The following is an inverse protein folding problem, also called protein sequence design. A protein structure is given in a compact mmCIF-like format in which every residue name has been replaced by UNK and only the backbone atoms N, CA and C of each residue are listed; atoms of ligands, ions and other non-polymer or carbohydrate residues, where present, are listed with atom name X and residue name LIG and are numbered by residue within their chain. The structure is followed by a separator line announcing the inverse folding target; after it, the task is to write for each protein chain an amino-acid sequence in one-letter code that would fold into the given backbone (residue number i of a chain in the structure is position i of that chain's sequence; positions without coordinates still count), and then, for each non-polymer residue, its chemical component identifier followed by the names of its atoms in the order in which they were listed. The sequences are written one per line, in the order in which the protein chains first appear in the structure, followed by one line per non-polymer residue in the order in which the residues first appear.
data_IF_943954523554
#
_entry.id   IF_943954523554
#
_cell.length_a   1.000
_cell.length_b   1.000
_cell.length_c   1.000
_cell.angle_alpha   90.00
_cell.angle_beta   90.00
_cell.angle_gamma   90.00
#
_symmetry.space_group_name_H-M   'P 1'
#
loop_
_entity.id
_entity.type
_entity.pdbx_description
1 polymer ?
#
# COMPACT_ATOMS: atom_id res chain seq x y z
N UNK A 1 3.98 -1.06 14.84
CA UNK A 1 4.94 -0.48 14.08
C UNK A 1 6.27 -1.24 14.86
N UNK A 2 6.37 -0.73 16.23
CA UNK A 2 7.91 -1.38 17.04
C UNK A 2 7.62 -2.45 16.95
N UNK A 3 6.53 -3.46 17.24
CA UNK A 3 6.96 -5.01 17.12
C UNK A 3 7.31 -5.59 15.58
N UNK A 4 6.90 -4.85 14.52
CA UNK A 4 7.32 -5.67 12.85
C UNK A 4 8.84 -4.66 12.93
N UNK A 5 9.12 -3.81 13.41
CA UNK A 5 10.83 -3.44 13.30
C UNK A 5 11.24 -4.00 14.15
N UNK A 6 11.18 -4.46 15.28
CA UNK A 6 12.24 -5.74 15.87
C UNK A 6 11.93 -6.67 14.79
N UNK A 7 11.20 -7.43 14.68
CA UNK A 7 11.07 -8.83 13.94
C UNK A 7 11.51 -8.42 12.87
N UNK A 8 11.73 -7.56 12.59
CA UNK A 8 12.55 -7.38 11.14
C UNK A 8 14.36 -7.31 10.95
N UNK A 9 14.36 -6.25 12.49
CA UNK A 9 15.49 -5.91 12.63
C UNK A 9 16.04 -7.43 12.91
N UNK A 10 15.64 -8.19 14.14
CA UNK A 10 16.19 -9.58 14.09
C UNK A 10 16.37 -10.65 12.70
N UNK A 11 15.55 -10.48 12.38
CA UNK A 11 15.51 -11.36 10.71
C UNK A 11 16.38 -10.85 9.75
N UNK A 12 17.25 -9.47 9.80
CA UNK A 12 18.01 -8.62 9.38
C UNK A 12 19.52 -9.25 9.86
N UNK A 13 19.65 -9.35 11.36
CA UNK A 13 20.76 -9.62 11.93
C UNK A 13 21.14 -11.34 12.09
N UNK A 14 19.85 -11.65 11.51
CA UNK A 14 19.80 -13.26 11.49
C UNK A 14 19.83 -14.07 12.83
N UNK A 15 19.07 -13.11 13.66
CA UNK A 15 19.09 -13.88 15.20
C UNK A 15 17.70 -14.17 15.11
N UNK A 16 16.93 -14.45 13.82
CA UNK A 16 15.80 -14.89 13.51
C UNK A 16 16.21 -15.42 12.37
N UNK A 17 16.07 -16.44 12.32
CA UNK A 17 16.23 -17.30 10.74
C UNK A 17 15.55 -18.35 10.16
N UNK A 18 14.68 -19.06 11.20
CA UNK A 18 13.65 -19.89 11.08
C UNK A 18 12.29 -19.14 10.31
N UNK A 19 11.83 -19.59 8.82
CA UNK A 19 11.06 -18.87 8.44
C UNK A 19 9.68 -19.50 8.70
N UNK A 20 9.75 -20.54 9.59
CA UNK A 20 8.19 -21.03 10.31
C UNK A 20 8.33 -20.30 11.48
N UNK A 21 8.77 -19.63 12.33
CA UNK A 21 9.19 -18.83 13.13
C UNK A 21 8.51 -17.10 13.15
N UNK A 22 9.23 -17.06 11.79
CA UNK A 22 8.94 -15.51 11.02
C UNK A 22 7.31 -15.38 11.13
N UNK A 23 6.66 -16.67 9.96
CA UNK A 23 5.76 -16.91 9.34
C UNK A 23 4.78 -16.48 10.98
N UNK A 24 4.52 -17.59 11.67
CA UNK A 24 3.72 -17.25 12.87
C UNK A 24 4.07 -16.14 13.76
N UNK A 25 5.35 -15.17 13.99
CA UNK A 25 5.42 -14.25 14.46
C UNK A 25 4.67 -13.18 13.45
N UNK A 26 4.96 -12.97 12.48
CA UNK A 26 4.42 -12.02 11.55
C UNK A 26 2.35 -12.01 11.70
N UNK A 27 2.64 -13.45 10.73
CA UNK A 27 0.83 -13.36 11.34
C UNK A 27 0.13 -13.24 13.06
N UNK A 28 1.11 -13.44 14.18
CA UNK A 28 0.51 -12.68 15.05
C UNK A 28 0.25 -11.08 15.06
N UNK A 29 1.31 -10.50 14.66
CA UNK A 29 1.39 -9.13 14.51
C UNK A 29 0.09 -9.05 12.94
N UNK A 30 -0.46 -9.29 12.50
CA UNK A 30 -1.44 -9.21 11.21
C UNK A 30 -2.77 -9.53 11.94
N UNK A 31 -2.79 -10.19 13.16
CA UNK A 31 -4.18 -10.37 13.62
C UNK A 31 -4.37 -9.02 14.89
N UNK A 32 -3.50 -8.55 15.45
CA UNK A 32 -3.47 -7.50 16.16
C UNK A 32 -3.85 -6.30 15.23
N UNK A 33 -3.18 -5.93 14.11
CA UNK A 33 -3.74 -5.04 13.14
C UNK A 33 -5.35 -5.17 12.64
N UNK A 34 -5.71 -6.94 12.42
CA UNK A 34 -6.63 -6.24 12.09
C UNK A 34 -7.72 -6.13 12.92
N UNK A 35 -7.48 -7.11 14.40
CA UNK A 35 -8.32 -6.37 15.59
C UNK A 35 -8.36 -4.94 16.14
N UNK A 36 -7.17 -4.21 15.48
CA UNK A 36 -7.28 -2.96 15.75
C UNK A 36 -8.35 -2.02 14.73
N UNK A 37 -8.44 -2.67 13.79
CA UNK A 37 -9.08 -1.96 12.60
C UNK A 37 -10.76 -2.55 12.69
N UNK A 38 -11.10 -3.41 13.34
CA UNK A 38 -12.66 -3.45 13.89
C UNK A 38 -12.58 -2.85 15.39
N UNK A 39 -12.18 -2.65 16.09
CA UNK A 39 -12.40 -1.68 17.22
C UNK A 39 -11.62 -0.55 17.43
N UNK A 40 -11.82 0.34 16.07
CA UNK A 40 -11.23 1.75 15.86
C UNK A 40 -12.88 2.92 16.59
N UNK A 41 -12.63 3.66 16.89
CA UNK A 41 -13.38 4.85 17.92
C UNK A 41 -14.22 5.14 16.37
N UNK A 42 -15.93 5.50 16.97
CA UNK A 42 -16.30 6.17 15.82
C UNK A 42 -15.88 7.56 15.36
N UNK A 43 -14.71 8.30 16.04
CA UNK A 43 -13.59 9.50 15.18
C UNK A 43 -13.03 8.90 14.46
N UNK A 44 -12.65 7.86 14.13
CA UNK A 44 -11.36 7.39 13.00
C UNK A 44 -12.27 6.86 11.83
N UNK A 45 -13.96 6.19 12.10
CA UNK A 45 -14.72 6.55 10.72
C UNK A 45 -13.90 7.19 9.49
N UNK A 46 -14.57 6.44 8.35
CA UNK A 46 -14.53 7.13 7.47
C UNK A 46 -15.53 6.97 6.00
N UNK A 47 -15.97 7.81 4.96
CA UNK A 47 -16.87 7.44 4.24
C UNK A 47 -16.11 7.21 3.13
N UNK A 48 -16.40 6.36 2.07
CA UNK A 48 -16.16 5.84 0.95
C UNK A 48 -17.07 6.70 -0.20
N UNK A 49 -16.81 7.40 -0.83
CA UNK A 49 -17.35 8.37 -1.95
C UNK A 49 -17.03 7.83 -3.66
N UNK A 50 -18.03 7.85 -4.34
CA UNK A 50 -17.47 7.81 -5.85
C UNK A 50 -17.64 9.30 -6.67
N UNK A 51 -16.99 9.47 -7.68
CA UNK A 51 -17.73 10.59 -8.73
C UNK A 51 -18.37 10.62 -9.23
N UNK A 52 -19.66 11.39 -9.40
CA UNK A 52 -20.81 11.55 -10.14
C UNK A 52 -20.07 11.66 -11.33
N UNK A 53 -20.19 10.67 -12.18
CA UNK A 53 -19.90 11.13 -13.86
C UNK A 53 -18.43 10.12 -14.53
N UNK A 54 -18.44 10.51 -15.40
CA UNK A 54 -17.15 10.06 -16.44
C UNK A 54 -16.09 10.23 -15.45
N UNK A 55 -15.53 8.93 -15.28
CA UNK A 55 -14.13 9.20 -14.60
C UNK A 55 -13.74 10.12 -15.38
N UNK A 56 -12.53 11.48 -15.35
CA UNK A 56 -12.12 12.13 -15.99
C UNK A 56 -10.64 11.75 -16.07
N UNK A 57 -10.06 11.25 -17.00
CA UNK A 57 -8.66 11.13 -17.37
C UNK A 57 -7.50 11.83 -16.72
N UNK A 58 -6.83 11.46 -15.49
CA UNK A 58 -5.46 12.23 -15.29
C UNK A 58 -4.76 12.48 -15.76
N UNK A 59 -4.77 12.60 -17.18
CA UNK A 59 -4.22 13.09 -18.34
C UNK A 59 -4.12 14.79 -18.37
N UNK A 60 -5.25 15.27 -18.32
CA UNK A 60 -5.66 16.60 -18.31
C UNK A 60 -5.38 17.19 -17.02
N UNK A 61 -4.71 16.99 -15.80
CA UNK A 61 -4.69 17.55 -14.38
C UNK A 61 -3.15 17.51 -14.20
N UNK A 62 -2.57 18.34 -15.22
CA UNK A 62 -1.03 18.66 -14.99
C UNK A 62 -0.94 19.76 -13.53
N UNK A 63 0.06 19.08 -12.95
CA UNK A 63 0.49 19.66 -11.33
C UNK A 63 -0.90 19.45 -10.27
N UNK A 64 -2.36 18.69 -10.79
CA UNK A 64 -2.80 18.61 -9.55
C UNK A 64 -2.91 16.81 -8.67
N UNK A 65 -3.66 16.46 -7.99
CA UNK A 65 -4.27 15.53 -7.58
C UNK A 65 -5.22 14.59 -8.24
N UNK A 66 -5.49 13.57 -9.45
CA UNK A 66 -6.74 13.29 -9.37
C UNK A 66 -6.96 11.99 -8.27
N UNK A 67 -8.38 11.50 -8.96
CA UNK A 67 -9.07 10.30 -7.80
C UNK A 67 -8.30 8.94 -8.61
N UNK A 68 -8.10 8.10 -7.66
CA UNK A 68 -7.96 6.70 -8.33
C UNK A 68 -8.92 6.11 -8.30
N UNK A 69 -9.39 5.51 -9.91
CA UNK A 69 -10.27 5.15 -10.01
C UNK A 69 -11.83 5.76 -9.74
N UNK A 70 -12.06 6.99 -9.69
CA UNK A 70 -13.06 7.62 -9.44
C UNK A 70 -13.57 7.37 -7.47
N UNK A 71 -12.55 6.91 -7.11
CA UNK A 71 -13.01 6.66 -5.41
C UNK A 71 -12.14 7.68 -4.68
N UNK A 72 -12.84 7.61 -3.77
CA UNK A 72 -12.31 8.41 -2.19
C UNK A 72 -12.29 8.50 -1.02
N UNK A 73 -12.04 8.73 -0.40
CA UNK A 73 -12.13 8.18 1.31
C UNK A 73 -12.66 9.95 1.96
N UNK A 74 -12.94 10.23 2.52
CA UNK A 74 -13.78 11.38 3.54
C UNK A 74 -13.24 10.82 4.95
N UNK A 75 -12.39 11.33 5.71
CA UNK A 75 -12.28 11.50 6.98
C UNK A 75 -12.35 12.62 7.69
N UNK A 76 -12.62 12.16 9.18
CA UNK A 76 -13.17 13.31 9.91
C UNK A 76 -12.02 14.33 10.02
N UNK A 77 -10.50 13.49 10.19
CA UNK A 77 -9.26 15.00 10.27
C UNK A 77 -8.10 14.36 9.25
N UNK A 78 -7.69 15.48 9.19
CA UNK A 78 -5.85 14.71 8.92
C UNK A 78 -5.60 13.75 9.33
N UNK A 79 -5.69 13.71 10.74
CA UNK A 79 -4.76 13.07 11.90
C UNK A 79 -5.52 11.60 11.55
N UNK A 80 -6.68 11.23 11.30
CA UNK A 80 -7.91 9.93 10.99
C UNK A 80 -6.88 9.56 10.02
N UNK A 81 -7.13 10.36 8.99
CA UNK A 81 -6.18 9.65 7.79
C UNK A 81 -4.56 9.40 7.75
N UNK A 82 -4.38 10.08 8.53
CA UNK A 82 -2.51 9.49 8.82
C UNK A 82 -2.93 8.26 9.81
N UNK A 83 -3.31 7.88 10.60
CA UNK A 83 -3.45 6.78 11.34
C UNK A 83 -4.11 5.72 10.36
N UNK A 84 -4.86 5.59 9.46
CA UNK A 84 -5.20 4.75 8.45
C UNK A 84 -4.11 4.56 7.46
N UNK A 85 -3.36 5.27 7.23
CA UNK A 85 -2.57 5.37 5.80
C UNK A 85 -1.45 4.20 6.85
N UNK A 86 -0.77 4.59 7.93
CA UNK A 86 0.02 4.20 8.68
C UNK A 86 -0.20 2.66 8.89
N UNK A 87 -1.33 2.23 9.57
CA UNK A 87 -2.33 1.01 9.60
C UNK A 87 -2.03 0.16 8.47
N UNK A 88 -2.26 0.64 7.60
CA UNK A 88 -2.38 -0.08 5.88
C UNK A 88 -0.78 -0.73 5.63
N UNK A 89 0.30 0.46 5.08
CA UNK A 89 1.37 0.17 4.80
C UNK A 89 2.10 -0.38 6.15
N UNK A 90 1.76 -0.75 7.05
CA UNK A 90 2.17 -1.21 7.89
C UNK A 90 1.26 -2.90 7.94
N UNK A 91 0.34 -2.89 7.50
CA UNK A 91 -0.22 -4.32 7.20
C UNK A 91 0.11 -4.47 6.42
N UNK A 92 0.70 -3.76 4.83
CA UNK A 92 1.59 -4.68 3.84
C UNK A 92 2.78 -5.01 4.14
N UNK A 93 3.30 -4.97 4.72
CA UNK A 93 4.76 -4.70 5.12
C UNK A 93 4.66 -6.02 5.76
N UNK A 94 3.87 -6.18 6.67
CA UNK A 94 3.65 -7.41 7.63
C UNK A 94 3.44 -8.37 6.70
N UNK A 95 2.34 -8.31 5.49
CA UNK A 95 2.15 -9.07 4.74
C UNK A 95 2.92 -9.52 3.70
N UNK A 96 3.78 -8.95 3.57
CA UNK A 96 4.96 -9.00 2.61
C UNK A 96 5.63 -9.64 3.29
N UNK A 97 6.21 -9.91 4.50
CA UNK A 97 6.99 -10.67 4.96
C UNK A 97 6.30 -12.07 5.66
N UNK A 98 5.19 -11.88 5.31
CA UNK A 98 4.37 -13.45 5.45
C UNK A 98 4.69 -14.39 3.68
N UNK A 99 4.56 -14.11 3.08
CA UNK A 99 4.37 -13.89 1.91
C UNK A 99 6.04 -14.67 1.06
N UNK A 100 6.97 -13.55 1.71
CA UNK A 100 8.39 -13.62 1.70
C UNK A 100 9.17 -15.05 1.96
N UNK A 101 8.56 -15.43 3.32
CA UNK A 101 8.92 -16.73 4.00
C UNK A 101 8.22 -17.78 3.48
N UNK A 102 6.78 -17.45 3.68
CA UNK A 102 5.73 -18.64 2.86
C UNK A 102 6.67 -19.17 1.27
N UNK A 103 7.03 -18.40 0.16
CA UNK A 103 7.71 -18.30 -1.00
C UNK A 103 9.13 -18.95 -0.31
N UNK A 104 9.76 -19.03 0.64
CA UNK A 104 11.45 -19.58 1.17
C UNK A 104 10.79 -21.03 1.25
N UNK A 105 9.77 -21.37 2.65
CA UNK A 105 9.37 -22.56 2.78
C UNK A 105 9.31 -23.61 1.77
N UNK A 106 8.36 -23.12 0.33
CA UNK A 106 7.85 -24.02 -0.72
C UNK A 106 9.11 -24.28 -1.50
N UNK A 107 10.44 -23.33 -1.57
CA UNK A 107 11.34 -23.29 -2.06
C UNK A 107 12.63 -24.57 -1.69
N UNK A 108 12.25 -24.45 0.24
CA UNK A 108 13.27 -25.54 0.21
C UNK A 108 12.91 -26.33 0.55
N UNK A 109 12.38 -27.25 0.45
CA UNK A 109 11.76 -28.77 0.04
C UNK A 109 10.58 -28.94 1.33
N UNK A 110 10.49 -28.19 2.10
CA UNK A 110 9.46 -28.36 3.13
C UNK A 110 8.15 -28.65 2.27
N UNK A 111 8.04 -30.14 2.61
CA UNK A 111 6.28 -30.63 1.99
C UNK A 111 5.19 -29.93 2.52
N UNK A 112 4.77 -29.34 1.04
CA UNK A 112 3.70 -28.20 1.45
C UNK A 112 2.78 -28.94 1.22
N UNK A 113 2.19 -29.77 2.46
CA UNK A 113 1.07 -31.19 2.63
C UNK A 113 -0.34 -31.01 1.84
N UNK A 114 -0.41 -29.67 1.98
CA UNK A 114 -1.67 -29.19 1.24
C UNK A 114 -1.03 -28.11 0.24
N UNK A 115 -0.65 -28.35 -1.00
CA UNK A 115 -0.92 -26.65 -2.29
C UNK A 115 -1.92 -26.31 -2.52
N UNK A 116 -2.59 -27.13 -2.43
CA UNK A 116 -4.06 -26.09 -2.33
C UNK A 116 -4.53 -25.00 -1.54
N UNK A 117 -4.53 -25.45 -0.36
CA UNK A 117 -4.47 -24.37 1.09
C UNK A 117 -3.09 -23.43 1.04
N UNK A 118 -2.18 -23.75 0.49
CA UNK A 118 -1.17 -22.96 0.23
C UNK A 118 -1.46 -21.70 -0.61
N UNK A 119 -1.52 -22.13 -1.74
CA UNK A 119 -1.92 -21.64 -3.06
C UNK A 119 -3.38 -20.53 -3.00
N UNK A 120 -4.11 -20.96 -2.11
CA UNK A 120 -5.37 -20.11 -1.13
C UNK A 120 -5.29 -18.80 -0.29
N UNK A 121 -4.44 -19.59 0.54
CA UNK A 121 -3.56 -18.44 1.49
C UNK A 121 -3.26 -17.90 0.98
N UNK A 122 -1.98 -17.55 0.11
CA UNK A 122 -1.33 -16.70 -0.61
C UNK A 122 -2.11 -15.61 -1.33
N UNK A 123 -3.27 -15.88 -2.00
CA UNK A 123 -4.07 -15.38 -3.18
C UNK A 123 -4.89 -14.14 -1.71
N UNK A 124 -5.67 -14.88 -0.99
CA UNK A 124 -5.93 -14.18 0.27
C UNK A 124 -5.05 -12.93 0.83
N UNK A 125 -3.79 -13.08 1.29
CA UNK A 125 -2.99 -12.09 1.45
C UNK A 125 -2.82 -11.40 0.49
N UNK A 126 -2.48 -12.04 -0.72
CA UNK A 126 -2.52 -10.81 -2.19
C UNK A 126 -3.51 -9.50 -2.17
N UNK A 127 -4.74 -9.97 -1.91
CA UNK A 127 -6.14 -9.65 -2.64
C UNK A 127 -6.28 -8.56 -1.23
N UNK A 128 -5.71 -8.95 -0.18
CA UNK A 128 -5.59 -7.96 1.25
C UNK A 128 -4.95 -7.19 0.75
N UNK A 129 -3.80 -7.42 0.32
CA UNK A 129 -2.17 -6.11 0.13
C UNK A 129 -3.27 -5.53 -0.59
N UNK A 130 -3.50 -5.87 -1.74
CA UNK A 130 -4.10 -4.79 -2.85
C UNK A 130 -5.30 -4.06 -2.37
N UNK A 131 -6.43 -4.53 -1.57
CA UNK A 131 -7.09 -3.83 -0.89
C UNK A 131 -6.61 -2.72 -0.10
N UNK A 132 -5.57 -2.64 0.89
CA UNK A 132 -4.82 -1.89 1.67
C UNK A 132 -4.04 -1.03 0.31
N UNK A 133 -3.61 -1.14 -0.44
CA UNK A 133 -3.07 -0.39 -1.12
C UNK A 133 -4.10 0.84 -2.16
N UNK A 134 -5.07 -0.09 -3.02
CA UNK A 134 -6.11 1.06 -2.83
C UNK A 134 -6.57 1.69 -2.22
N UNK A 135 -6.78 1.29 -0.76
CA UNK A 135 -7.35 2.13 -0.09
C UNK A 135 -6.61 3.29 0.34
N UNK A 136 -5.08 3.61 0.36
CA UNK A 136 -4.20 4.09 0.32
C UNK A 136 -4.24 5.13 -1.04
N UNK A 137 -4.79 5.23 -2.06
CA UNK A 137 -4.73 5.72 -2.95
C UNK A 137 -6.28 6.39 -3.25
N UNK A 138 -7.21 5.82 -2.61
CA UNK A 138 -8.58 6.72 -2.10
C UNK A 138 -8.51 7.09 -1.18
N UNK A 139 -7.22 7.34 -0.27
CA UNK A 139 -6.69 8.47 0.85
C UNK A 139 -6.96 9.78 0.78
N UNK A 140 -5.94 10.07 -0.62
CA UNK A 140 -5.12 11.34 -1.54
C UNK A 140 -5.75 12.40 -1.65
N UNK A 141 -6.83 12.18 -2.07
CA UNK A 141 -7.44 13.16 -2.69
C UNK A 141 -8.29 13.51 -1.38
N UNK A 142 -8.24 13.32 -0.51
CA UNK A 142 -8.77 13.80 0.77
C UNK A 142 -7.84 14.76 1.50
N UNK A 143 -6.14 14.00 1.70
CA UNK A 143 -5.64 14.66 2.19
C UNK A 143 -4.90 15.88 1.75
N UNK A 144 -5.49 15.88 0.38
CA UNK A 144 -4.94 17.21 -0.27
C UNK A 144 -6.10 18.11 -0.53
N UNK A 145 -7.36 17.97 -0.08
CA UNK A 145 -8.52 18.53 -0.25
C UNK A 145 -9.03 18.99 -1.59
N UNK A 146 -8.81 17.50 -2.45
CA UNK A 146 -9.37 17.53 -4.12
C UNK A 146 -10.76 16.62 -3.75
N UNK A 147 -10.70 16.34 -2.56
CA UNK A 147 -11.64 14.74 -2.63
C UNK A 147 -13.48 15.68 -3.21
N UNK A 148 -13.73 15.24 -3.96
CA UNK A 148 -15.27 15.83 -4.35
C UNK A 148 -15.31 16.94 -4.99
N UNK A 149 -14.14 17.34 -5.19
CA UNK A 149 -14.02 18.39 -6.38
C UNK A 149 -12.52 19.12 -6.99
N UNK A 150 -12.84 18.29 -8.60
CA UNK A 150 -11.59 17.97 -9.51
C UNK A 150 -10.98 19.23 -9.76
N UNK A 151 -11.80 20.48 -9.42
CA UNK A 151 -11.59 22.10 -10.25
C UNK A 151 -10.46 23.05 -9.07
N UNK A 152 -10.59 22.17 -7.75
CA UNK A 152 -9.74 23.09 -6.64
C UNK A 152 -8.12 22.51 -6.78
N UNK A 153 -7.44 23.58 -7.14
CA UNK A 153 -5.97 23.56 -6.95
C UNK A 153 -5.76 22.70 -5.77
N UNK A 154 -4.62 21.77 -5.36
CA UNK A 154 -4.18 21.53 -4.34
C UNK A 154 -3.69 22.66 -3.50
N UNK A 155 -2.95 23.91 -3.84
CA UNK A 155 -2.25 24.70 -3.28
C UNK A 155 -3.45 26.07 -2.76
N UNK A 156 -4.55 25.71 -3.48
CA UNK A 156 -5.59 26.48 -2.92
C UNK A 156 -5.97 25.96 -1.57
N UNK A 157 -6.33 24.59 -1.33
CA UNK A 157 -6.13 24.26 -0.11
C UNK A 157 -5.62 24.23 1.04
N UNK A 158 -6.60 24.83 2.70
CA UNK A 158 -5.74 24.74 3.41
C UNK A 158 -5.35 23.81 4.26
N UNK A 159 -5.42 22.69 3.84
CA UNK A 159 -5.27 21.39 4.20
C UNK A 159 -3.83 21.44 3.61
N UNK A 160 -3.03 21.85 2.69
CA UNK A 160 -2.18 21.46 1.95
C UNK A 160 -0.63 21.97 2.44
N UNK A 161 -0.05 21.41 3.23
CA UNK A 161 1.57 21.56 3.77
C UNK A 161 2.31 21.10 3.36
N UNK A 162 3.66 21.17 3.37
CA UNK A 162 4.39 20.44 2.90
C UNK A 162 4.85 18.76 3.79
N UNK A 163 4.02 19.09 4.96
CA UNK A 163 3.99 18.09 5.94
C UNK A 163 3.10 16.84 5.29
N UNK A 164 2.14 17.08 5.21
CA UNK A 164 0.99 16.76 3.80
C UNK A 164 1.71 15.89 3.26
N UNK A 165 2.52 15.72 2.03
CA UNK A 165 3.24 15.33 1.28
C UNK A 165 4.31 14.60 2.21
N UNK A 166 4.82 14.82 2.85
CA UNK A 166 5.91 13.73 3.53
C UNK A 166 4.99 12.56 4.46
N UNK A 167 3.67 12.70 5.14
CA UNK A 167 3.26 11.84 5.51
C UNK A 167 2.97 10.64 4.32
N UNK A 168 2.76 10.59 3.45
CA UNK A 168 2.45 9.96 2.09
C UNK A 168 3.44 9.37 1.41
N UNK A 169 4.64 9.65 1.64
CA UNK A 169 5.87 9.57 0.75
C UNK A 169 5.86 7.46 1.24
N UNK A 170 5.86 6.79 2.03
CA UNK A 170 6.18 5.53 2.31
C UNK A 170 4.60 4.81 2.01
N UNK A 171 3.54 5.44 2.29
CA UNK A 171 2.15 4.44 2.11
C UNK A 171 2.22 4.58 0.37
N UNK A 172 2.47 5.83 -0.01
CA UNK A 172 2.29 5.99 -1.57
C UNK A 172 3.47 4.77 -2.61
N UNK A 173 4.85 4.43 -1.53
CA UNK A 173 5.71 3.77 -2.36
C UNK A 173 5.09 2.28 -2.48
N UNK A 174 4.36 1.60 -0.68
CA UNK A 174 3.96 0.75 -0.96
C UNK A 174 2.51 0.37 -1.75
N UNK A 175 1.80 1.30 -2.16
CA UNK A 175 1.14 1.10 -3.00
C UNK A 175 1.34 0.39 -4.41
N UNK A 176 2.49 1.54 -4.67
CA UNK A 176 3.21 1.37 -5.70
C UNK A 176 3.63 0.18 -6.33
N UNK A 177 4.56 -0.15 -5.11
CA UNK A 177 4.83 -1.97 -4.86
C UNK A 177 4.27 -2.84 -5.34
N UNK A 178 3.16 -2.92 -4.27
CA UNK A 178 1.68 -3.64 -4.48
C UNK A 178 1.13 -4.05 -6.05
N UNK A 179 1.22 -2.92 -6.28
CA UNK A 179 0.68 -2.33 -7.48
C UNK A 179 1.58 -3.03 -8.70
N UNK A 180 2.97 -2.94 -8.87
CA UNK A 180 3.91 -3.32 -9.78
C UNK A 180 4.16 -2.06 -10.87
N UNK A 181 5.10 -2.16 -11.50
CA UNK A 181 5.35 -1.31 -12.49
C UNK A 181 4.73 -1.02 -14.06
N UNK A 182 4.03 -1.99 -14.32
CA UNK A 182 2.77 -2.34 -15.25
C UNK A 182 1.41 -1.54 -15.14
N UNK A 183 0.77 -1.88 -13.84
CA UNK A 183 -0.33 -1.65 -12.73
C UNK A 183 -0.66 -0.21 -13.32
N UNK A 184 -2.12 -0.04 -12.99
CA UNK A 184 -2.57 1.65 -12.86
C UNK A 184 -2.39 1.76 -11.56
N UNK A 185 -2.13 1.46 -10.43
CA UNK A 185 -2.16 2.04 -9.33
C UNK A 185 -0.88 2.51 -9.48
N UNK A 186 0.12 1.60 -9.54
CA UNK A 186 1.82 2.53 -10.26
C UNK A 186 1.75 3.38 -10.53
N UNK A 187 1.67 3.66 -11.63
CA UNK A 187 1.39 4.87 -12.75
C UNK A 187 0.75 6.06 -12.23
N UNK A 188 -0.44 5.40 -11.45
CA UNK A 188 -1.08 6.68 -10.65
C UNK A 188 -0.13 7.37 -8.89
N UNK A 189 0.88 6.31 -9.07
CA UNK A 189 1.16 6.48 -7.44
C UNK A 189 2.38 7.49 -8.03
N UNK A 190 3.11 7.40 -9.24
CA UNK A 190 4.17 7.90 -9.85
C UNK A 190 3.74 9.47 -10.29
N UNK A 191 2.52 9.84 -10.66
CA UNK A 191 1.90 10.90 -10.64
C UNK A 191 1.94 11.37 -9.51
N UNK A 192 1.14 11.04 -8.16
CA UNK A 192 1.29 11.63 -7.10
C UNK A 192 2.98 11.79 -6.67
N UNK A 193 3.64 11.38 -6.88
CA UNK A 193 5.27 11.68 -6.13
C UNK A 193 5.57 12.66 -7.28
N UNK A 194 5.13 12.35 -8.29
CA UNK A 194 5.85 14.30 -9.26
C UNK A 194 5.23 15.13 -8.76
N UNK A 195 3.79 15.10 -8.63
CA UNK A 195 3.32 16.35 -7.41
C UNK A 195 3.80 17.11 -6.57
N UNK A 196 3.90 15.51 -5.40
CA UNK A 196 4.77 16.01 -4.60
C UNK A 196 6.20 16.65 -4.08
N UNK A 197 6.90 15.79 -5.26
CA UNK A 197 8.41 16.56 -5.87
C UNK A 197 8.39 17.79 -6.21
N UNK A 198 7.53 18.02 -7.49
CA UNK A 198 7.83 18.96 -8.52
C UNK A 198 7.21 20.26 -7.45
N UNK A 199 5.86 20.46 -7.18
CA UNK A 199 4.74 21.16 -6.60
C UNK A 199 5.15 21.41 -5.12
N UNK A 200 5.38 20.50 -4.58
CA UNK A 200 5.73 20.50 -2.94
C UNK A 200 7.25 20.87 -2.67
N UNK A 201 8.12 20.60 -3.76
CA UNK A 201 9.40 21.03 -3.38
C UNK A 201 10.25 19.64 -2.54
N UNK A 202 9.53 18.33 -2.38
CA UNK A 202 9.77 17.20 -1.81
C UNK A 202 10.90 16.53 -2.82
N UNK A 203 12.18 16.75 -2.56
CA UNK A 203 12.58 16.08 -3.72
C UNK A 203 13.03 14.73 -3.73
N UNK A 204 12.95 14.01 -2.17
CA UNK A 204 12.86 12.18 -1.90
C UNK A 204 12.00 11.62 -2.77
N UNK A 205 10.33 12.63 -3.12
CA UNK A 205 9.43 12.20 -3.92
C UNK A 205 10.03 11.95 -5.19
N UNK A 206 10.97 12.31 -5.47
CA UNK A 206 11.81 12.16 -6.92
C UNK A 206 12.38 11.12 -7.09
N UNK A 207 13.45 10.96 -6.09
CA UNK A 207 14.51 9.93 -5.65
C UNK A 207 13.18 8.44 -5.68
N UNK A 208 12.19 8.35 -4.70
CA UNK A 208 11.90 6.98 -4.94
C UNK A 208 11.15 7.17 -5.88
N UNK A 209 10.45 7.84 -7.51
CA UNK A 209 10.36 7.50 -8.32
C UNK A 209 10.86 7.16 -9.08
N UNK A 210 12.45 7.28 -8.58
CA UNK A 210 13.83 6.70 -9.98
C UNK A 210 14.21 5.26 -9.40
N UNK A 211 13.88 5.00 -8.15
CA UNK A 211 13.99 3.36 -7.44
C UNK A 211 12.67 2.43 -8.34
N UNK A 212 11.40 3.35 -8.46
CA UNK A 212 10.24 2.46 -8.45
C UNK A 212 9.59 1.95 -9.93
N UNK A 213 10.51 2.84 -11.08
CA UNK A 213 10.41 2.36 -12.39
C UNK A 213 10.04 1.49 -12.82
N UNK A 214 11.22 0.52 -12.00
CA UNK A 214 11.10 -0.77 -12.89
C UNK A 214 11.11 -1.96 -11.50
N UNK A 215 10.28 -1.66 -10.82
CA UNK A 215 10.26 -2.68 -9.60
C UNK A 215 8.80 -3.46 -10.18
N UNK A 216 8.55 -4.78 -10.26
CA UNK A 216 7.96 -5.24 -10.81
C UNK A 216 6.79 -6.02 -9.83
N UNK A 217 7.15 -5.66 -8.53
CA UNK A 217 5.96 -5.71 -7.57
C UNK A 217 6.75 -7.31 -6.54
N UNK A 218 6.30 -6.93 -5.39
CA UNK A 218 6.83 -8.76 -4.84
C UNK A 218 6.29 -9.49 -5.07
N UNK A 219 4.28 -9.60 -5.59
CA UNK A 219 3.20 -10.34 -5.66
C UNK A 219 3.09 -10.70 -6.89
N UNK A 220 3.84 -10.50 -7.95
CA UNK A 220 3.68 -11.31 -9.47
C UNK A 220 3.78 -12.67 -9.13
N UNK A 221 4.68 -13.55 -8.68
CA UNK A 221 4.73 -14.97 -8.73
C UNK A 221 3.53 -15.45 -8.11
N UNK A 222 2.54 -14.91 -7.25
CA UNK A 222 1.27 -15.27 -6.60
C UNK A 222 0.11 -15.39 -7.96
N UNK A 223 0.24 -14.24 -8.51
CA UNK A 223 -0.35 -13.61 -10.40
C UNK A 223 0.04 -14.84 -10.94
N UNK A 224 1.28 -15.39 -11.30
CA UNK A 224 1.45 -16.58 -11.76
C UNK A 224 1.06 -17.65 -11.41
N UNK A 225 1.19 -17.90 -10.29
CA UNK A 225 0.45 -19.21 -9.25
C UNK A 225 -0.92 -19.42 -9.55
N UNK A 226 -1.73 -18.19 -9.55
CA UNK A 226 -3.26 -18.00 -9.39
C UNK A 226 -3.38 -18.92 -11.24
N UNK A 227 -2.77 -18.27 -12.27
CA UNK A 227 -2.78 -18.12 -13.40
C UNK A 227 -3.09 -19.44 -14.13
N UNK A 228 -2.18 -20.10 -13.14
CA UNK A 228 -1.50 -21.56 -13.91
C UNK A 228 -0.18 -21.45 -14.56
N UNK A 229 0.44 -20.38 -14.57
CA UNK A 229 1.77 -19.97 -15.51
C UNK A 229 3.15 -20.66 -14.13
N UNK A 230 4.04 -21.04 -14.61
CA UNK A 230 5.19 -21.83 -14.05
C UNK A 230 5.24 -20.60 -12.81
N UNK A 231 5.91 -20.67 -11.60
CA UNK A 231 6.26 -19.66 -10.57
C UNK A 231 7.58 -19.62 -10.25
N UNK A 232 8.04 -20.65 -10.69
CA UNK A 232 9.59 -21.51 -10.56
C UNK A 232 10.35 -21.52 -11.89
N UNK A 233 11.17 -20.79 -12.54
CA UNK A 233 12.12 -20.57 -13.29
C UNK A 233 13.13 -19.67 -12.75
#
# INVERSE_FOLDING_TARGET
MAKFAGVQADVREGILSDSSEIVKMAMAIDLELEQFASNVSASFTYKVETQPGSVSSCEDEKGNFCHYQGTYHIYQSVWSCNIWNNYRYIRILVNDMILDHLRLMALGGHQVLDYGLFKAHCIRIRDLMRQLATDICCSIPFKFGVAGNESKNVFDSPHTYAGTGFTLLLPLTMAALVGGASSPMHNWAMRCFNVIGREMGIGTALTIMTVLREEQGGLHWIDAMESGDTVWQ
#
